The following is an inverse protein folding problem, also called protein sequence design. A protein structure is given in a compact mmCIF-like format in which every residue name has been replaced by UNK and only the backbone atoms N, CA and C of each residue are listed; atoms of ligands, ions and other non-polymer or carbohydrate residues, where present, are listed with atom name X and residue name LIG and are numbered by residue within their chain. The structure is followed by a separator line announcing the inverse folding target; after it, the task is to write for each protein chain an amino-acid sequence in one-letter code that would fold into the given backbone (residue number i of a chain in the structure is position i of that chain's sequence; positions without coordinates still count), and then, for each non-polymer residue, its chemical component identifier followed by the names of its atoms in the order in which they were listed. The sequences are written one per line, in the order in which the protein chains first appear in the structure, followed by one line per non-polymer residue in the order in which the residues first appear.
data_IF_054968970477
#
_entry.id   IF_054968970477
#
_cell.length_a   1.000
_cell.length_b   1.000
_cell.length_c   1.000
_cell.angle_alpha   90.00
_cell.angle_beta   90.00
_cell.angle_gamma   90.00
#
_symmetry.space_group_name_H-M   'P 1'
#
loop_
_entity.id
_entity.type
_entity.pdbx_description
1 polymer ?
#
# COMPACT_ATOMS: atom_id res chain seq x y z
N UNK A 1 -6.13 -3.96 -7.85
CA UNK A 1 -7.21 -3.06 -6.97
C UNK A 1 -6.03 -2.01 -5.73
N UNK A 2 -6.25 -0.68 -6.59
CA UNK A 2 -5.23 0.08 -5.19
C UNK A 2 -5.41 -0.13 -3.64
N UNK A 3 -6.83 -0.63 -3.32
CA UNK A 3 -7.45 -0.93 -1.76
C UNK A 3 -6.31 -1.99 -1.06
N UNK A 4 -5.97 -2.49 -1.97
CA UNK A 4 -5.00 -3.84 -1.55
C UNK A 4 -3.42 -3.31 -1.17
N UNK A 5 -3.65 -2.03 0.00
CA UNK A 5 -2.36 -1.53 0.32
C UNK A 5 -2.24 -1.81 1.55
N UNK A 6 -0.78 -1.52 2.15
CA UNK A 6 -0.31 -2.39 3.59
C UNK A 6 -0.05 -0.81 4.31
N UNK A 7 -0.91 -0.38 5.15
CA UNK A 7 -0.57 0.69 6.43
C UNK A 7 0.71 0.13 7.62
N UNK A 8 1.59 0.63 7.24
CA UNK A 8 2.86 1.11 8.38
C UNK A 8 2.58 2.17 9.06
N UNK A 9 3.89 1.87 9.87
CA UNK A 9 3.94 2.63 11.31
C UNK A 9 3.66 4.31 11.26
N UNK A 10 4.59 4.36 9.53
CA UNK A 10 5.10 5.96 8.99
C UNK A 10 4.75 5.60 7.91
N UNK A 11 4.73 4.63 6.77
CA UNK A 11 4.56 4.44 5.60
C UNK A 11 3.34 3.92 4.85
N UNK A 12 2.82 4.08 3.95
CA UNK A 12 1.57 3.11 3.22
C UNK A 12 2.00 2.86 1.96
N UNK A 13 2.37 1.28 2.00
CA UNK A 13 2.77 0.74 0.49
C UNK A 13 1.59 0.44 -0.14
N UNK A 14 1.83 0.59 -1.71
CA UNK A 14 0.31 0.33 -2.65
C UNK A 14 1.12 -0.21 -3.81
N UNK A 15 0.24 -0.89 -4.01
CA UNK A 15 0.27 -1.42 -5.49
C UNK A 15 0.54 -0.49 -6.53
N UNK A 16 1.64 -0.27 -7.96
CA UNK A 16 1.57 -0.19 -9.03
C UNK A 16 1.29 -1.39 -10.12
N UNK A 17 0.73 -0.16 -11.38
CA UNK A 17 -0.14 -1.12 -12.11
C UNK A 17 0.94 -0.92 -13.52
N UNK A 18 1.64 0.11 -13.33
CA UNK A 18 1.98 0.75 -14.61
C UNK A 18 1.28 1.83 -15.28
N UNK A 19 0.11 2.30 -15.04
CA UNK A 19 -0.73 3.02 -15.58
C UNK A 19 -0.99 4.46 -14.70
N UNK A 20 -1.71 5.46 -15.53
CA UNK A 20 -2.27 6.21 -15.08
C UNK A 20 -2.71 6.73 -13.68
N UNK A 21 -3.42 5.51 -13.48
CA UNK A 21 -4.33 5.35 -11.81
C UNK A 21 -3.74 5.47 -10.73
N UNK A 22 -1.74 5.19 -11.20
CA UNK A 22 -1.16 4.79 -10.06
C UNK A 22 -1.03 6.31 -9.05
N UNK A 23 -0.62 7.22 -10.54
CA UNK A 23 -0.77 8.62 -9.74
C UNK A 23 -1.61 9.01 -8.91
N UNK A 24 -2.56 8.84 -9.58
CA UNK A 24 -4.19 9.15 -8.60
C UNK A 24 -4.34 8.79 -6.95
N UNK A 25 -4.04 7.07 -7.28
CA UNK A 25 -4.37 6.54 -6.14
C UNK A 25 -3.31 7.32 -5.09
N UNK A 26 -1.83 7.45 -5.45
CA UNK A 26 -1.45 7.61 -4.18
C UNK A 26 -1.29 8.97 -4.07
N UNK A 27 -1.96 10.03 -5.04
CA UNK A 27 -2.14 11.15 -4.27
C UNK A 27 -3.31 10.97 -3.45
N UNK A 28 -4.34 10.42 -3.68
CA UNK A 28 -6.08 9.97 -2.61
C UNK A 28 -5.00 9.62 -1.23
N UNK A 29 -4.15 8.34 -1.50
CA UNK A 29 -3.98 8.19 0.19
C UNK A 29 -2.92 8.95 0.69
N UNK A 30 -2.11 9.93 0.11
CA UNK A 30 -1.10 10.68 0.60
C UNK A 30 -2.25 11.81 1.26
N UNK A 31 -3.52 12.17 1.31
CA UNK A 31 -4.43 13.12 1.32
C UNK A 31 -5.35 12.21 3.28
N UNK A 32 -5.58 11.25 2.36
CA UNK A 32 -5.84 9.77 3.68
C UNK A 32 -4.96 9.81 4.70
N UNK A 33 -3.49 9.63 4.88
CA UNK A 33 -3.05 9.50 6.07
C UNK A 33 -1.47 10.58 5.47
N UNK A 34 -1.91 11.97 5.68
CA UNK A 34 -1.24 12.94 5.56
C UNK A 34 0.07 12.91 6.57
N UNK A 35 0.64 11.92 7.61
CA UNK A 35 1.47 11.75 8.17
C UNK A 35 2.22 10.78 8.16
N UNK A 36 1.60 9.54 6.46
CA UNK A 36 2.48 8.85 6.45
C UNK A 36 3.35 8.86 5.26
N UNK A 37 4.49 8.30 4.55
CA UNK A 37 5.50 8.40 3.27
C UNK A 37 4.24 7.40 2.53
N UNK A 38 3.94 7.88 1.36
CA UNK A 38 3.25 6.74 0.46
C UNK A 38 4.73 5.96 -0.34
N UNK A 39 4.55 4.95 -0.82
CA UNK A 39 5.75 4.16 -0.95
C UNK A 39 5.07 3.30 -2.40
N UNK A 40 5.44 3.36 -3.29
CA UNK A 40 4.53 2.29 -4.72
C UNK A 40 5.50 1.13 -5.01
N UNK A 41 5.13 0.38 -5.54
CA UNK A 41 5.74 -1.00 -5.67
C UNK A 41 5.68 -1.02 -7.02
N UNK A 42 6.24 -0.88 -7.88
CA UNK A 42 6.08 -0.47 -9.65
C UNK A 42 5.87 -2.00 -10.27
N UNK A 43 6.59 -3.21 -10.15
CA UNK A 43 6.28 -4.64 -10.33
C UNK A 43 5.09 -5.36 -9.65
N UNK A 44 3.91 -4.57 -9.01
CA UNK A 44 3.37 -5.47 -8.14
C UNK A 44 1.98 -5.85 -9.05
N UNK A 45 2.27 -6.04 -10.20
CA UNK A 45 1.35 -6.89 -11.13
C UNK A 45 1.55 -8.25 -11.57
N UNK A 46 2.89 -8.59 -11.37
CA UNK A 46 3.21 -10.05 -10.90
C UNK A 46 2.51 -10.63 -9.72
N UNK A 47 2.34 -10.23 -8.69
CA UNK A 47 1.83 -10.36 -7.17
C UNK A 47 -0.09 -10.90 -7.69
N UNK A 48 -0.58 -9.24 -8.68
CA UNK A 48 -2.03 -9.17 -8.95
C UNK A 48 -1.84 -10.46 -9.92
N UNK A 49 -1.40 -11.45 -10.46
CA UNK A 49 -1.70 -12.30 -11.52
C UNK A 49 -1.95 -13.77 -10.85
N UNK A 50 -1.32 -13.48 -9.45
CA UNK A 50 -1.57 -14.78 -8.13
C UNK A 50 -2.71 -14.62 -7.56
N UNK A 51 -3.89 -13.35 -7.72
CA UNK A 51 -5.48 -13.19 -7.58
C UNK A 51 -5.66 -12.31 -6.13
N UNK A 52 -4.26 -11.36 -6.02
CA UNK A 52 -4.48 -10.43 -4.77
C UNK A 52 -3.10 -9.25 -5.08
N UNK A 53 -2.96 -8.80 -3.82
CA UNK A 53 -1.59 -7.65 -3.73
C UNK A 53 -1.35 -7.82 -2.39
N UNK A 54 -0.59 -6.13 -2.16
CA UNK A 54 0.51 -6.01 -0.97
C UNK A 54 -0.35 -6.48 0.18
N UNK A 55 -1.11 -6.34 0.35
CA UNK A 55 -2.02 -6.17 1.62
C UNK A 55 -2.94 -7.72 1.80
N UNK A 56 -2.68 -8.89 0.63
CA UNK A 56 -3.23 -9.99 0.88
C UNK A 56 -1.67 -11.16 1.03
N UNK A 57 -0.44 -10.48 1.14
CA UNK A 57 0.88 -10.71 1.28
C UNK A 57 1.68 -10.63 2.76
N UNK A 58 0.77 -9.33 3.54
CA UNK A 58 1.57 -8.49 4.28
C UNK A 58 0.57 -8.68 5.64
N UNK A 59 1.37 -9.37 6.86
CA UNK A 59 0.52 -10.06 8.14
C UNK A 59 1.14 -8.59 8.86
N UNK A 60 0.43 -7.52 9.32
CA UNK A 60 1.10 -6.67 10.81
C UNK A 60 1.06 -7.68 11.79
N UNK A 61 2.42 -7.14 12.53
CA UNK A 61 2.11 -7.41 13.45
C UNK A 61 2.77 -6.46 15.05
N UNK A 62 1.90 -5.97 16.24
CA UNK A 62 1.55 -5.13 16.33
C UNK A 62 2.62 -5.08 17.55
N UNK A 63 3.35 -4.16 18.06
CA UNK A 63 3.74 -4.15 19.46
C UNK A 63 3.20 -3.78 20.18
N UNK A 64 3.69 -4.37 21.26
CA UNK A 64 2.91 -4.43 22.74
C UNK A 64 2.11 -2.78 23.29
N UNK A 65 0.80 -2.80 23.55
CA UNK A 65 0.46 -1.37 24.02
C UNK A 65 1.12 -0.80 25.45
N UNK A 66 1.99 0.22 25.20
CA UNK A 66 2.65 0.58 26.32
C UNK A 66 1.42 1.04 27.49
N UNK A 67 1.62 0.59 28.56
CA UNK A 67 0.66 0.52 29.82
C UNK A 67 0.75 2.12 30.53
#
# INVERSE_FOLDING_TARGET
SYINYYPGNSVVVVPQFGCDLDVKAKQTLAELFPDHKIVGIENSREILLGGGNVACITLPVYAPQRR
#
